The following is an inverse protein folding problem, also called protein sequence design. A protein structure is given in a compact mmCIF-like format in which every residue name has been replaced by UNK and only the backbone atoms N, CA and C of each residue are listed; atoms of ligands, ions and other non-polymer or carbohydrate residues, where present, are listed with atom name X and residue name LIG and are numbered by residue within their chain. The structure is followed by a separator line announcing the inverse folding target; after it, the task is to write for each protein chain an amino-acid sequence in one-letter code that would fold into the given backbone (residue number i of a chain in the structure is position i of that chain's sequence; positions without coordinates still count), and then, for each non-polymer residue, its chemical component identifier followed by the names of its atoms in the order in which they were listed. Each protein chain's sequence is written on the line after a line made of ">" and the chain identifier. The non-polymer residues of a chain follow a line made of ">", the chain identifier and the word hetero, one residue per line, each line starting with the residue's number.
data_IF_340434647232
#
_entry.id   IF_340434647232
#
_cell.length_a   1.000
_cell.length_b   1.000
_cell.length_c   1.000
_cell.angle_alpha   90.00
_cell.angle_beta   90.00
_cell.angle_gamma   90.00
#
_symmetry.space_group_name_H-M   'P 1'
#
loop_
_entity.id
_entity.type
_entity.pdbx_description
1 polymer ?
#
# COMPACT_ATOMS: atom_id res chain seq x y z
N UNK A 1 -41.73 33.81 -1.54
CA UNK A 1 -42.26 32.39 -1.78
C UNK A 1 -41.85 31.07 -1.01
N UNK A 2 -42.51 30.17 -0.43
CA UNK A 2 -42.10 29.76 0.69
C UNK A 2 -41.70 27.97 0.31
N UNK A 3 -41.05 26.82 0.60
CA UNK A 3 -41.25 26.11 1.91
C UNK A 3 -40.35 25.16 1.50
N UNK A 4 -39.68 25.42 2.52
CA UNK A 4 -38.88 24.03 3.29
C UNK A 4 -38.51 22.83 3.15
N UNK A 5 -37.72 22.16 3.23
CA UNK A 5 -37.37 21.10 4.78
C UNK A 5 -35.78 21.17 5.09
N UNK A 6 -35.60 20.98 6.35
CA UNK A 6 -34.67 20.83 7.27
C UNK A 6 -34.13 19.77 7.81
N UNK A 7 -33.22 19.11 8.64
CA UNK A 7 -33.61 17.95 9.06
C UNK A 7 -31.70 17.92 9.72
N UNK A 8 -31.40 18.59 11.08
CA UNK A 8 -30.17 18.55 11.78
C UNK A 8 -30.56 18.38 13.14
N UNK A 9 -30.31 16.97 13.74
CA UNK A 9 -30.37 16.90 15.11
C UNK A 9 -29.26 17.07 16.08
N UNK A 10 -29.59 17.09 17.52
CA UNK A 10 -28.23 17.29 18.25
C UNK A 10 -28.57 17.00 19.87
N UNK A 11 -27.90 16.99 20.39
CA UNK A 11 -27.56 16.33 21.89
C UNK A 11 -27.36 14.90 21.87
N UNK A 12 -27.18 14.22 23.61
CA UNK A 12 -26.39 14.78 24.34
C UNK A 12 -25.80 13.86 25.16
N UNK A 13 -24.30 14.14 26.14
CA UNK A 13 -24.05 13.49 26.79
C UNK A 13 -25.26 13.50 28.65
N UNK A 14 -24.67 12.56 29.22
CA UNK A 14 -25.12 12.60 30.38
C UNK A 14 -24.35 11.48 31.67
N UNK A 15 -23.82 11.84 32.67
CA UNK A 15 -23.42 11.03 33.65
C UNK A 15 -24.26 10.68 35.06
N UNK A 16 -23.90 9.35 35.16
CA UNK A 16 -24.47 9.16 37.03
C UNK A 16 -23.86 7.45 36.54
N UNK A 17 -22.90 7.28 37.69
CA UNK A 17 -22.84 7.08 38.95
C UNK A 17 -23.15 5.86 39.33
N UNK A 18 -22.68 4.65 40.21
CA UNK A 18 -22.94 3.75 40.89
C UNK A 18 -24.40 3.81 42.21
N UNK A 19 -25.21 3.00 42.70
CA UNK A 19 -25.50 2.97 44.50
C UNK A 19 -24.97 1.37 44.41
N UNK A 20 -25.15 1.38 45.98
CA UNK A 20 -24.31 0.02 46.48
C UNK A 20 -25.32 -0.85 47.29
N UNK A 21 -25.15 -1.69 47.43
CA UNK A 21 -25.40 -3.01 48.54
C UNK A 21 -26.44 -2.35 49.55
N UNK A 22 -27.42 -3.25 49.46
CA UNK A 22 -28.35 -3.32 51.14
C UNK A 22 -28.62 -4.72 50.97
N UNK A 23 -28.63 -5.32 52.64
CA UNK A 23 -28.93 -6.59 52.86
C UNK A 23 -30.18 -6.82 53.82
N UNK A 24 -31.03 -7.76 53.72
CA UNK A 24 -31.99 -7.97 54.64
C UNK A 24 -33.45 -7.74 54.19
N UNK A 25 -34.30 -8.52 54.73
CA UNK A 25 -34.94 -9.07 56.37
C UNK A 25 -35.34 -10.04 56.50
N UNK A 26 -35.65 -10.70 57.41
CA UNK A 26 -35.48 -12.44 58.15
C UNK A 26 -37.67 -12.15 58.29
N UNK A 27 -38.18 -13.21 57.87
CA UNK A 27 -39.06 -13.90 58.52
C UNK A 27 -40.59 -13.38 57.97
N UNK A 28 -41.50 -13.94 57.40
CA UNK A 28 -42.90 -13.80 58.54
C UNK A 28 -43.32 -15.76 57.77
N UNK A 29 -43.79 -16.52 58.83
CA UNK A 29 -44.83 -17.73 58.21
C UNK A 29 -46.30 -17.24 57.57
N UNK A 30 -46.77 -18.61 56.70
CA UNK A 30 -47.70 -19.45 57.85
C UNK A 30 -47.64 -20.66 58.30
N UNK A 31 -47.94 -20.87 58.82
CA UNK A 31 -48.36 -22.72 59.61
C UNK A 31 -49.52 -23.12 58.50
N UNK A 32 -49.64 -24.53 57.91
CA UNK A 32 -50.53 -25.17 58.02
C UNK A 32 -50.26 -26.72 58.04
N UNK A 33 -51.19 -27.23 58.83
CA UNK A 33 -50.97 -29.10 58.69
C UNK A 33 -51.60 -29.54 58.18
N UNK A 34 -51.02 -31.37 57.67
CA UNK A 34 -51.81 -32.10 56.19
C UNK A 34 -50.98 -33.05 56.35
N UNK A 35 -51.60 -34.40 56.22
CA UNK A 35 -51.06 -35.88 55.88
C UNK A 35 -51.76 -36.94 55.93
N UNK A 36 -52.18 -37.93 55.30
CA UNK A 36 -51.21 -38.37 54.86
C UNK A 36 -50.95 -38.34 53.30
N UNK A 37 -50.37 -38.23 52.24
CA UNK A 37 -49.78 -40.95 52.53
C UNK A 37 -48.46 -40.60 51.54
N UNK A 38 -47.91 -41.70 51.53
CA UNK A 38 -47.06 -41.69 50.39
C UNK A 38 -47.24 -42.18 49.00
N UNK A 39 -47.09 -41.15 48.07
CA UNK A 39 -47.39 -40.70 46.88
C UNK A 39 -46.03 -41.11 46.21
N UNK A 40 -45.70 -41.76 45.34
CA UNK A 40 -44.55 -41.97 44.44
C UNK A 40 -44.05 -41.10 43.25
N UNK A 41 -43.85 -40.17 44.01
CA UNK A 41 -43.41 -38.92 43.60
C UNK A 41 -41.93 -39.37 41.95
N UNK A 42 -42.24 -40.45 40.69
CA UNK A 42 -41.39 -40.44 40.00
C UNK A 42 -40.97 -39.52 39.39
N UNK A 43 -40.36 -38.86 40.18
CA UNK A 43 -39.04 -37.80 39.31
C UNK A 43 -38.22 -39.03 38.69
N UNK A 44 -39.05 -37.91 37.25
CA UNK A 44 -38.32 -38.52 35.65
C UNK A 44 -37.25 -38.07 35.59
N UNK A 45 -36.40 -38.39 36.02
CA UNK A 45 -34.81 -37.67 35.93
C UNK A 45 -34.49 -37.38 34.95
N UNK A 46 -34.31 -35.81 34.96
CA UNK A 46 -34.48 -34.97 33.03
C UNK A 46 -33.42 -35.47 32.24
N UNK A 47 -33.11 -36.60 31.73
CA UNK A 47 -31.55 -37.00 30.86
C UNK A 47 -31.37 -36.02 29.66
N UNK A 48 -31.69 -34.72 29.90
CA UNK A 48 -31.25 -33.42 29.47
C UNK A 48 -29.90 -33.25 29.66
N UNK A 49 -29.37 -33.76 31.07
CA UNK A 49 -27.84 -33.34 31.12
C UNK A 49 -26.81 -33.75 29.81
N UNK A 50 -27.21 -34.39 28.98
CA UNK A 50 -26.30 -34.68 27.82
C UNK A 50 -26.41 -33.28 26.54
N UNK A 51 -25.78 -32.33 27.25
CA UNK A 51 -25.61 -31.10 26.61
C UNK A 51 -24.66 -31.51 25.22
N UNK A 52 -24.30 -32.43 24.91
CA UNK A 52 -23.71 -33.43 23.45
C UNK A 52 -24.67 -32.56 21.75
N UNK A 53 -26.30 -32.59 22.15
CA UNK A 53 -27.01 -32.08 21.63
C UNK A 53 -28.14 -31.23 21.86
N UNK A 54 -28.79 -30.90 20.58
CA UNK A 54 -29.95 -29.45 20.74
C UNK A 54 -29.66 -28.49 21.13
N UNK A 55 -30.32 -27.71 21.76
CA UNK A 55 -29.95 -26.50 21.91
C UNK A 55 -29.24 -26.08 22.86
N UNK A 56 -28.78 -26.95 23.47
CA UNK A 56 -27.46 -26.75 24.73
C UNK A 56 -26.04 -26.84 23.67
N UNK A 57 -25.83 -27.57 22.65
CA UNK A 57 -24.50 -28.34 21.99
C UNK A 57 -24.27 -26.17 21.60
N UNK A 58 -25.58 -26.35 20.95
CA UNK A 58 -24.85 -24.53 19.99
C UNK A 58 -25.04 -23.68 21.17
N UNK A 59 -25.40 -23.58 21.95
CA UNK A 59 -25.06 -22.23 23.33
C UNK A 59 -23.41 -22.50 23.59
N UNK A 60 -23.23 -23.73 24.21
CA UNK A 60 -22.01 -23.94 24.22
C UNK A 60 -20.90 -23.93 23.30
N UNK A 61 -21.07 -24.19 22.08
CA UNK A 61 -20.33 -24.20 20.98
C UNK A 61 -20.04 -22.89 20.39
N UNK A 62 -20.96 -21.27 20.46
CA UNK A 62 -21.37 -20.21 20.63
C UNK A 62 -20.26 -19.29 21.34
N UNK A 63 -20.07 -20.08 22.73
CA UNK A 63 -19.37 -19.79 23.74
C UNK A 63 -17.37 -20.12 23.91
N UNK A 64 -17.93 -21.27 23.37
CA UNK A 64 -16.43 -21.68 22.61
C UNK A 64 -16.12 -21.33 21.29
N UNK A 65 -16.55 -20.88 20.54
CA UNK A 65 -15.60 -20.28 19.49
C UNK A 65 -15.65 -18.71 19.78
N UNK A 66 -15.61 -18.02 20.71
CA UNK A 66 -15.52 -16.53 21.08
C UNK A 66 -14.75 -16.92 22.35
N UNK A 67 -13.09 -17.12 22.09
CA UNK A 67 -12.31 -17.10 23.31
C UNK A 67 -12.17 -15.85 23.84
N UNK A 68 -11.50 -15.41 24.70
CA UNK A 68 -12.00 -14.15 25.36
C UNK A 68 -10.62 -13.28 25.08
N UNK A 69 -11.03 -12.10 24.80
CA UNK A 69 -9.85 -10.91 23.82
C UNK A 69 -8.72 -10.84 24.57
N UNK A 70 -8.20 -11.55 25.79
CA UNK A 70 -6.67 -11.45 26.35
C UNK A 70 -6.24 -13.01 25.31
N UNK A 71 -6.64 -14.43 25.79
CA UNK A 71 -6.40 -15.47 25.06
C UNK A 71 -6.60 -15.55 23.36
N UNK A 72 -6.98 -14.72 23.09
CA UNK A 72 -7.34 -14.12 21.72
C UNK A 72 -5.78 -13.56 21.13
N UNK A 73 -5.29 -12.22 21.96
CA UNK A 73 -4.71 -11.78 21.82
C UNK A 73 -2.87 -12.57 21.87
N UNK A 74 -3.14 -13.34 22.65
CA UNK A 74 -1.78 -14.32 23.28
C UNK A 74 -1.46 -15.10 22.25
N UNK A 75 -2.84 -15.59 21.59
CA UNK A 75 -2.77 -16.96 20.63
C UNK A 75 -1.78 -16.17 19.11
N UNK A 76 -2.87 -14.48 19.00
CA UNK A 76 -1.82 -13.43 17.85
C UNK A 76 0.07 -13.52 18.13
N UNK A 77 -0.05 -13.32 19.40
CA UNK A 77 1.49 -12.55 19.95
C UNK A 77 2.13 -14.17 19.64
N UNK A 78 1.84 -15.33 19.66
CA UNK A 78 2.30 -16.47 20.06
C UNK A 78 2.44 -17.09 18.25
N UNK A 79 1.41 -16.48 17.53
CA UNK A 79 1.43 -16.50 15.91
C UNK A 79 2.76 -16.29 15.49
N UNK A 80 2.62 -14.46 15.63
CA UNK A 80 3.51 -13.45 15.27
C UNK A 80 5.06 -14.04 15.55
N UNK A 81 5.26 -14.28 16.96
CA UNK A 81 6.78 -15.22 17.29
C UNK A 81 6.84 -16.02 16.65
N UNK A 82 6.23 -17.02 16.58
CA UNK A 82 6.33 -18.28 15.58
C UNK A 82 6.73 -17.95 14.07
N UNK A 83 6.40 -17.20 13.53
CA UNK A 83 6.17 -16.90 12.02
C UNK A 83 7.64 -15.79 11.96
N UNK A 84 7.83 -15.36 12.80
CA UNK A 84 9.03 -14.50 12.74
C UNK A 84 10.43 -14.75 12.90
N UNK A 85 10.04 -16.09 13.63
CA UNK A 85 11.28 -17.11 14.27
C UNK A 85 11.89 -17.87 12.38
N UNK A 86 10.46 -18.42 11.46
CA UNK A 86 10.27 -19.14 10.66
C UNK A 86 11.17 -17.86 9.41
N UNK A 87 10.55 -16.45 9.02
CA UNK A 87 11.46 -15.78 8.49
C UNK A 87 12.42 -15.88 8.60
N UNK A 88 13.19 -15.43 9.73
CA UNK A 88 14.25 -15.28 9.92
C UNK A 88 15.14 -16.19 9.46
N UNK A 89 14.87 -17.41 9.94
CA UNK A 89 15.56 -19.07 9.52
C UNK A 89 15.43 -18.67 7.96
N UNK A 90 14.22 -19.04 7.47
CA UNK A 90 14.29 -18.83 5.61
C UNK A 90 15.63 -17.63 5.12
N UNK A 91 15.40 -16.57 5.54
CA UNK A 91 16.33 -15.70 5.31
C UNK A 91 17.58 -16.17 5.79
N UNK A 92 18.15 -16.64 6.57
CA UNK A 92 19.33 -17.00 7.01
C UNK A 92 20.11 -18.23 5.84
N UNK A 93 18.95 -19.13 5.72
CA UNK A 93 19.30 -19.92 4.45
C UNK A 93 19.37 -19.70 3.36
N UNK A 94 18.92 -18.70 3.04
CA UNK A 94 18.71 -18.27 1.95
C UNK A 94 20.28 -17.08 1.89
N UNK A 95 20.13 -16.51 2.63
CA UNK A 95 22.21 -15.73 3.19
C UNK A 95 23.21 -16.97 2.91
N UNK A 96 22.62 -18.25 3.46
CA UNK A 96 23.96 -19.11 3.16
C UNK A 96 24.25 -19.14 1.98
N UNK A 97 22.97 -20.11 1.23
CA UNK A 97 23.16 -20.50 -0.16
C UNK A 97 23.79 -19.12 -0.85
N UNK A 98 23.29 -18.17 -0.80
CA UNK A 98 23.90 -17.28 -1.48
C UNK A 98 25.49 -16.65 -1.02
N UNK A 99 25.98 -17.42 -0.22
CA UNK A 99 27.64 -17.36 -0.18
C UNK A 99 28.50 -18.60 -0.26
N UNK A 100 27.48 -19.73 -0.41
CA UNK A 100 27.74 -21.14 -1.39
C UNK A 100 28.04 -20.96 -2.36
N UNK A 101 27.14 -20.21 -3.22
CA UNK A 101 26.92 -20.12 -4.72
C UNK A 101 27.68 -18.88 -5.43
N UNK A 102 28.58 -18.24 -4.46
CA UNK A 102 29.77 -17.17 -4.81
C UNK A 102 28.91 -15.97 -5.77
N UNK A 103 27.32 -15.98 -6.14
CA UNK A 103 26.22 -14.83 -6.18
C UNK A 103 25.79 -14.16 -4.95
N UNK A 104 26.87 -12.89 -4.72
CA UNK A 104 26.01 -12.10 -3.98
C UNK A 104 24.66 -11.13 -4.57
N UNK A 105 23.56 -11.51 -3.11
CA UNK A 105 22.39 -10.85 -3.71
C UNK A 105 22.68 -9.17 -3.41
N UNK A 106 22.57 -8.50 -4.72
CA UNK A 106 22.51 -7.32 -4.81
C UNK A 106 21.71 -6.22 -4.23
N UNK A 107 21.46 -6.06 -2.97
CA UNK A 107 20.80 -5.55 -1.95
C UNK A 107 20.57 -3.53 -2.63
N UNK A 108 19.87 -3.52 -3.41
CA UNK A 108 20.07 -1.85 -3.76
C UNK A 108 19.03 -1.21 -2.09
N UNK A 109 20.14 -0.63 -1.93
CA UNK A 109 19.85 0.29 -0.61
C UNK A 109 19.30 1.63 -1.13
N UNK A 110 17.55 1.61 -1.27
CA UNK A 110 16.75 2.85 -1.40
C UNK A 110 16.90 4.01 -0.96
N UNK A 111 18.23 4.37 -0.22
CA UNK A 111 18.64 6.07 -0.03
C UNK A 111 18.42 6.66 -0.55
N UNK A 112 16.63 7.04 -1.05
CA UNK A 112 16.45 8.64 -1.42
C UNK A 112 15.89 8.39 -0.08
N UNK A 113 16.76 9.87 0.72
CA UNK A 113 16.05 10.42 1.96
C UNK A 113 14.79 10.90 1.77
N UNK A 114 13.45 10.97 2.43
CA UNK A 114 12.49 11.08 2.26
C UNK A 114 12.62 12.59 2.88
N UNK A 115 12.85 13.78 2.34
CA UNK A 115 12.41 15.44 3.05
C UNK A 115 11.19 15.66 3.05
N UNK A 116 10.20 14.39 3.72
CA UNK A 116 9.03 14.61 4.18
C UNK A 116 9.39 14.76 5.64
N UNK A 117 8.96 16.29 6.03
CA UNK A 117 8.37 16.94 7.13
C UNK A 117 7.48 15.92 7.80
N UNK A 118 7.71 15.47 9.02
CA UNK A 118 6.67 14.69 9.79
C UNK A 118 5.70 15.69 10.15
N UNK A 119 5.56 16.86 10.77
CA UNK A 119 4.38 17.89 10.70
C UNK A 119 3.69 18.40 9.90
N UNK A 120 4.30 18.67 8.26
CA UNK A 120 3.74 19.20 7.36
C UNK A 120 3.38 17.93 5.98
N UNK A 121 3.87 17.12 5.92
CA UNK A 121 3.62 15.84 5.47
C UNK A 121 3.86 16.46 3.96
N UNK A 122 4.07 17.53 3.52
CA UNK A 122 4.58 18.08 2.27
C UNK A 122 5.61 17.85 1.55
N UNK A 123 6.32 17.25 0.58
CA UNK A 123 7.07 16.60 0.07
C UNK A 123 8.30 17.56 -0.98
N UNK A 124 8.87 18.58 -0.05
CA UNK A 124 9.26 19.94 -1.20
C UNK A 124 10.68 18.86 -1.75
N UNK A 125 10.32 18.49 -2.90
CA UNK A 125 11.23 17.94 -4.14
C UNK A 125 12.06 19.00 -5.03
N UNK A 126 11.80 20.13 -5.02
CA UNK A 126 12.53 21.01 -6.18
C UNK A 126 13.55 20.45 -6.18
N UNK A 127 13.95 20.08 -7.19
CA UNK A 127 15.77 19.67 -7.66
C UNK A 127 15.78 20.58 -8.65
N UNK A 128 16.96 21.91 -7.81
CA UNK A 128 17.65 22.73 -8.39
C UNK A 128 17.79 22.34 -9.72
N UNK A 129 17.74 23.09 -10.97
CA UNK A 129 17.92 23.47 -12.35
C UNK A 129 19.31 23.12 -12.60
N UNK A 130 20.39 23.77 -11.98
CA UNK A 130 21.62 23.44 -12.42
C UNK A 130 22.17 21.84 -11.83
N UNK A 131 21.49 21.25 -10.97
CA UNK A 131 21.28 19.70 -10.59
C UNK A 131 20.88 18.80 -11.21
N UNK A 132 20.11 19.30 -12.58
CA UNK A 132 19.33 18.48 -13.73
C UNK A 132 20.12 18.65 -14.65
N UNK A 133 20.79 20.05 -15.20
CA UNK A 133 21.58 20.41 -16.08
C UNK A 133 23.20 18.98 -16.14
N UNK A 134 24.02 19.28 -14.94
CA UNK A 134 25.06 18.57 -14.37
C UNK A 134 25.06 17.27 -14.72
N UNK A 135 23.79 16.72 -14.54
CA UNK A 135 23.12 15.88 -14.45
C UNK A 135 23.17 14.77 -16.00
N UNK A 136 22.58 16.20 -17.02
CA UNK A 136 22.37 15.55 -18.03
C UNK A 136 23.85 15.34 -19.00
N UNK A 137 24.58 16.83 -18.84
CA UNK A 137 25.95 16.97 -19.76
C UNK A 137 27.16 15.76 -18.57
N UNK A 138 26.70 15.33 -17.49
CA UNK A 138 27.26 13.97 -16.83
C UNK A 138 27.15 12.57 -17.73
N UNK A 139 26.30 13.05 -18.80
CA UNK A 139 25.88 11.20 -18.82
C UNK A 139 26.19 11.06 -20.09
N UNK A 140 27.29 10.50 -20.31
CA UNK A 140 28.11 10.00 -21.53
C UNK A 140 26.84 9.86 -22.51
N UNK A 141 26.87 10.11 -23.96
CA UNK A 141 25.60 9.94 -24.50
C UNK A 141 25.61 8.82 -24.83
N UNK A 142 24.53 7.32 -24.79
CA UNK A 142 24.19 6.38 -25.29
C UNK A 142 23.99 6.17 -27.21
N UNK A 143 25.30 6.93 -27.18
CA UNK A 143 25.51 6.80 -28.88
C UNK A 143 26.01 5.24 -29.30
N UNK A 144 24.68 4.67 -29.68
CA UNK A 144 24.65 3.04 -31.04
C UNK A 144 25.53 4.34 -31.95
N UNK A 145 27.02 3.38 -31.66
CA UNK A 145 28.21 4.11 -32.56
C UNK A 145 27.54 4.59 -34.26
N UNK A 146 28.25 5.85 -34.49
CA UNK A 146 28.06 6.43 -35.66
C UNK A 146 28.05 5.61 -36.55
N UNK A 147 26.73 5.57 -37.29
CA UNK A 147 26.83 4.85 -38.75
C UNK A 147 26.44 3.43 -38.25
N UNK A 148 26.09 2.91 -37.28
CA UNK A 148 25.62 1.66 -37.18
C UNK A 148 24.38 0.71 -38.40
N UNK A 149 23.60 2.17 -38.33
CA UNK A 149 22.51 1.84 -39.56
C UNK A 149 22.43 2.21 -40.84
N UNK A 150 22.39 1.43 -41.65
CA UNK A 150 22.80 2.02 -43.15
C UNK A 150 21.80 3.56 -43.80
N UNK A 151 20.43 3.44 -43.05
CA UNK A 151 19.76 4.63 -43.35
C UNK A 151 20.19 6.21 -42.91
N UNK A 152 21.53 5.92 -41.79
CA UNK A 152 21.84 7.10 -40.84
C UNK A 152 22.93 7.70 -42.54
N UNK A 153 23.82 6.65 -42.79
CA UNK A 153 24.77 6.82 -44.28
C UNK A 153 24.37 7.23 -44.97
N UNK A 154 22.90 6.96 -45.40
CA UNK A 154 21.92 7.39 -46.67
C UNK A 154 21.92 8.69 -46.50
N UNK A 155 21.27 9.51 -45.30
CA UNK A 155 20.51 10.64 -44.70
C UNK A 155 21.96 11.91 -44.57
N UNK A 156 23.13 11.13 -44.50
CA UNK A 156 24.44 11.76 -44.52
C UNK A 156 24.21 12.34 -45.75
N UNK A 157 24.60 11.40 -46.41
CA UNK A 157 25.17 11.71 -47.59
C UNK A 157 23.54 12.48 -49.14
N UNK A 158 22.91 12.80 -48.17
CA UNK A 158 21.40 13.52 -48.84
C UNK A 158 21.38 14.43 -48.50
N UNK A 159 21.85 14.86 -47.05
CA UNK A 159 22.16 16.42 -46.51
C UNK A 159 23.06 16.83 -47.20
N UNK A 160 24.49 16.49 -47.13
CA UNK A 160 25.67 16.30 -48.02
C UNK A 160 25.50 16.80 -49.53
N UNK A 161 24.60 16.25 -50.07
CA UNK A 161 24.14 16.35 -51.73
C UNK A 161 23.08 17.99 -51.45
N UNK A 162 21.94 18.04 -50.87
CA UNK A 162 21.51 18.92 -50.49
C UNK A 162 22.54 20.72 -50.10
N UNK A 163 23.05 20.46 -49.53
CA UNK A 163 23.88 21.53 -49.21
C UNK A 163 24.79 21.85 -50.04
N UNK A 164 25.33 21.03 -50.89
CA UNK A 164 26.23 21.57 -52.45
C UNK A 164 25.00 22.25 -53.31
N UNK A 165 23.73 21.60 -53.26
CA UNK A 165 22.55 21.38 -54.32
C UNK A 165 22.43 23.57 -54.10
N UNK A 166 22.30 23.69 -52.35
CA UNK A 166 21.75 24.93 -52.24
C UNK A 166 23.37 25.89 -52.75
N UNK A 167 23.90 25.46 -52.43
CA UNK A 167 25.77 26.35 -52.86
C UNK A 167 26.11 26.59 -54.28
N UNK A 168 25.65 25.77 -55.10
CA UNK A 168 25.36 25.67 -56.84
C UNK A 168 24.52 26.67 -57.21
N UNK A 169 22.90 26.86 -56.60
CA UNK A 169 21.93 27.43 -57.26
C UNK A 169 23.07 28.76 -56.69
N UNK A 170 23.17 29.51 -55.48
CA UNK A 170 24.10 30.69 -55.27
C UNK A 170 24.77 31.24 -55.87
N UNK A 171 25.29 30.51 -55.90
CA UNK A 171 27.01 30.68 -57.10
C UNK A 171 26.63 30.95 -58.59
N UNK A 172 25.22 30.33 -58.62
CA UNK A 172 24.68 30.13 -60.09
C UNK A 172 24.01 32.11 -60.49
N UNK A 173 23.33 31.98 -59.72
CA UNK A 173 22.65 33.70 -59.03
C UNK A 173 23.81 34.58 -59.35
N UNK A 174 25.10 34.59 -58.65
CA UNK A 174 26.56 35.38 -58.19
C UNK A 174 27.04 35.45 -59.51
N UNK A 175 26.64 34.33 -60.30
CA UNK A 175 27.33 34.16 -61.64
C UNK A 175 27.01 35.21 -62.09
N UNK A 176 25.62 34.82 -62.83
CA UNK A 176 24.61 35.53 -63.49
C UNK A 176 24.31 36.87 -62.96
N UNK A 177 24.79 37.56 -61.98
CA UNK A 177 24.75 38.74 -61.44
C UNK A 177 26.09 39.73 -62.39
N UNK A 178 27.31 38.96 -61.85
CA UNK A 178 28.07 39.62 -62.65
C UNK A 178 28.28 39.23 -63.89
N UNK A 179 27.42 38.57 -64.37
CA UNK A 179 27.75 38.22 -66.21
C UNK A 179 26.85 39.96 -66.41
N UNK A 180 25.57 39.65 -65.69
CA UNK A 180 24.78 41.21 -66.25
C UNK A 180 25.82 42.56 -65.79
N UNK A 181 26.48 42.65 -64.81
CA UNK A 181 27.29 43.18 -64.54
C UNK A 181 28.44 43.76 -65.86
N UNK A 182 29.29 42.52 -65.99
CA UNK A 182 30.18 42.60 -66.85
C UNK A 182 29.47 42.89 -68.38
N UNK A 183 29.96 44.53 -68.96
CA UNK A 183 30.35 45.43 -69.87
C UNK A 183 30.90 44.29 -70.89
N UNK A 184 30.62 43.97 -71.72
CA UNK A 184 31.19 43.08 -73.19
C UNK A 184 31.64 44.13 -74.21
N UNK A 185 32.97 43.49 -74.44
CA UNK A 185 33.72 43.91 -75.63
C UNK A 185 34.50 43.10 -76.55
N UNK A 186 33.31 43.28 -77.66
CA UNK A 186 33.80 41.64 -78.65
C UNK A 186 35.09 42.42 -80.32
N UNK A 187 35.96 42.96 -79.29
CA UNK A 187 37.33 43.02 -80.28
C UNK A 187 38.53 43.28 -79.11
#
# INVERSE_FOLDING_TARGET
>A
MNIFLVGKTRKAKKKSKKEDHFINEIQKSPENRGVTDEDEIYIISSGDEDCSKGMKKWIMEYHQSKPGLEALRDQIDDFIITHEAKLEEERKEREALAAEGGWTVVVHHKGRKKTTDSESGIAVGSVAQAAVEEKAAKKKRKEVGLDFYRFQKKEVQRNEIMMLQSKFQEDKKRLQQLRAARKFRPY
#
